data_IF_843779679163
#
_entry.id   IF_843779679163
#
_cell.length_a   1.000
_cell.length_b   1.000
_cell.length_c   1.000
_cell.angle_alpha   90.00
_cell.angle_beta   90.00
_cell.angle_gamma   90.00
#
_symmetry.space_group_name_H-M   'P 1'
#
loop_
_entity.id
_entity.type
_entity.pdbx_description
1 polymer ?
#
# COMPACT_ATOMS: atom_id res chain seq x y z
N UNK A 1 25.27 41.39 -14.85
CA UNK A 1 24.78 39.77 -15.02
C UNK A 1 24.71 38.79 -14.13
N UNK A 2 24.84 39.47 -12.94
CA UNK A 2 24.98 38.66 -11.38
C UNK A 2 23.46 38.40 -10.68
N UNK A 3 23.25 39.25 -10.88
CA UNK A 3 21.41 39.49 -9.84
C UNK A 3 20.29 38.76 -9.90
N UNK A 4 20.23 38.16 -11.37
CA UNK A 4 19.42 37.21 -12.17
C UNK A 4 19.49 36.20 -11.70
N UNK A 5 20.83 35.36 -10.93
CA UNK A 5 21.39 34.28 -11.01
C UNK A 5 20.77 33.77 -9.38
N UNK A 6 20.89 34.99 -8.24
CA UNK A 6 21.04 34.77 -7.12
C UNK A 6 19.28 34.70 -6.95
N UNK A 7 18.22 35.78 -7.83
CA UNK A 7 17.17 35.33 -7.46
C UNK A 7 16.08 34.27 -8.14
N UNK A 8 17.11 33.35 -9.00
CA UNK A 8 16.56 32.41 -9.42
C UNK A 8 17.10 31.07 -8.58
N UNK A 9 17.92 31.77 -7.58
CA UNK A 9 18.27 30.46 -6.79
C UNK A 9 17.34 30.23 -5.55
N UNK A 10 16.74 32.18 -5.10
CA UNK A 10 16.33 32.03 -4.00
C UNK A 10 14.76 31.78 -4.06
N UNK A 11 14.27 32.20 -5.32
CA UNK A 11 12.96 31.76 -5.88
C UNK A 11 13.12 30.22 -5.80
N UNK A 12 13.42 29.15 -6.58
CA UNK A 12 13.72 27.65 -6.28
C UNK A 12 14.07 27.38 -5.02
N UNK A 13 14.27 27.89 -4.10
CA UNK A 13 14.46 27.37 -2.75
C UNK A 13 12.95 28.21 -2.00
N UNK A 14 12.60 28.97 -2.40
CA UNK A 14 11.26 29.52 -2.00
C UNK A 14 10.06 28.44 -2.58
N UNK A 15 10.27 28.05 -3.95
CA UNK A 15 9.31 27.33 -4.37
C UNK A 15 9.87 25.91 -3.75
N UNK A 16 11.44 25.92 -3.48
CA UNK A 16 11.82 24.29 -2.36
C UNK A 16 10.58 24.08 -1.15
N UNK A 17 10.39 25.46 -0.35
CA UNK A 17 10.11 25.56 0.62
C UNK A 17 8.39 25.69 0.57
N UNK A 18 7.95 25.74 -0.51
CA UNK A 18 6.69 25.83 -0.75
C UNK A 18 6.06 24.66 -0.32
N UNK A 19 6.06 24.27 0.41
CA UNK A 19 5.84 22.66 1.20
C UNK A 19 4.18 22.07 0.12
N UNK A 20 4.63 21.22 -0.58
CA UNK A 20 4.00 20.38 -1.22
C UNK A 20 3.37 19.09 -0.80
N UNK A 21 4.29 18.28 0.06
CA UNK A 21 4.50 17.00 0.57
C UNK A 21 5.21 16.91 1.98
N UNK A 22 5.52 16.51 3.07
CA UNK A 22 6.02 16.43 4.05
C UNK A 22 6.59 14.67 4.54
N UNK A 23 7.52 14.26 4.62
CA UNK A 23 8.17 12.65 5.26
C UNK A 23 7.06 12.59 7.04
N UNK A 24 6.64 11.95 7.05
CA UNK A 24 6.00 11.17 8.53
C UNK A 24 6.62 10.57 9.03
N UNK A 25 7.01 10.82 10.40
CA UNK A 25 7.50 10.04 11.57
C UNK A 25 6.58 9.33 12.34
N UNK A 26 6.46 8.26 13.69
CA UNK A 26 5.72 8.25 14.05
C UNK A 26 6.29 8.66 16.00
N UNK A 27 5.73 9.43 16.22
CA UNK A 27 5.82 9.67 17.83
C UNK A 27 6.04 8.55 18.57
N UNK A 28 6.81 8.49 19.71
CA UNK A 28 7.14 6.96 20.31
C UNK A 28 5.93 6.89 21.41
N UNK A 29 5.07 6.13 21.39
CA UNK A 29 4.15 5.75 22.41
C UNK A 29 2.93 6.05 21.78
N UNK A 30 2.62 6.63 20.63
CA UNK A 30 1.27 7.19 19.97
C UNK A 30 1.31 6.53 18.79
N UNK A 31 -0.03 6.85 18.46
CA UNK A 31 -0.55 6.02 16.80
C UNK A 31 -0.43 7.63 16.03
N UNK A 32 0.14 8.51 16.52
CA UNK A 32 0.13 9.74 15.80
C UNK A 32 1.65 9.63 15.15
N UNK A 33 1.13 10.24 13.65
CA UNK A 33 2.23 10.45 12.92
C UNK A 33 2.22 12.03 12.40
N UNK A 34 3.74 12.76 12.24
CA UNK A 34 4.15 14.04 12.10
C UNK A 34 5.74 14.18 11.31
N UNK A 35 5.62 15.19 10.65
CA UNK A 35 6.61 15.41 9.98
C UNK A 35 8.06 15.16 10.71
N UNK A 36 8.70 14.61 10.08
CA UNK A 36 10.62 14.28 10.98
C UNK A 36 10.96 15.47 10.98
N UNK A 37 10.84 16.60 10.67
CA UNK A 37 11.52 17.59 10.08
C UNK A 37 11.05 18.80 11.21
N UNK A 38 9.84 18.48 11.34
CA UNK A 38 9.43 19.07 12.40
C UNK A 38 9.56 18.71 13.98
N UNK A 39 9.24 17.40 14.37
CA UNK A 39 9.56 16.55 15.24
C UNK A 39 10.63 15.73 14.98
N UNK A 40 11.66 15.95 15.54
CA UNK A 40 12.86 14.93 15.39
C UNK A 40 12.84 13.83 16.08
N UNK A 41 11.79 13.69 17.53
CA UNK A 41 11.61 12.60 17.85
C UNK A 41 10.95 11.79 17.31
N UNK A 42 10.02 11.86 16.16
CA UNK A 42 9.15 11.00 15.05
C UNK A 42 10.01 9.76 14.51
N UNK A 43 10.06 8.53 14.76
CA UNK A 43 10.53 7.32 13.91
C UNK A 43 9.88 7.17 13.07
N UNK A 44 10.78 6.61 11.90
CA UNK A 44 10.51 6.00 11.10
C UNK A 44 10.42 4.54 10.42
N UNK A 45 10.12 3.78 9.73
CA UNK A 45 10.22 2.00 10.07
C UNK A 45 11.00 1.84 8.67
N UNK A 46 12.05 1.06 8.83
CA UNK A 46 12.30 0.21 7.23
C UNK A 46 11.53 -0.50 6.70
N UNK A 47 11.99 -0.06 5.34
CA UNK A 47 10.97 -0.62 4.08
C UNK A 47 9.92 0.22 3.57
N UNK A 48 9.74 0.94 4.77
CA UNK A 48 8.57 2.02 4.84
C UNK A 48 8.43 3.52 4.88
N UNK A 49 8.00 3.97 3.21
CA UNK A 49 7.94 5.53 3.46
C UNK A 49 6.98 6.31 3.64
N UNK A 50 6.58 7.24 4.74
CA UNK A 50 5.12 7.51 4.68
C UNK A 50 5.17 8.92 4.34
N UNK A 51 4.55 9.55 3.31
CA UNK A 51 4.31 10.98 2.67
C UNK A 51 3.21 11.68 3.05
N UNK A 52 2.97 12.60 3.25
CA UNK A 52 1.49 13.30 3.43
C UNK A 52 1.75 14.40 2.18
N UNK A 53 0.67 14.34 1.50
CA UNK A 53 0.32 15.73 0.72
C UNK A 53 -0.36 16.85 1.01
N UNK A 54 0.18 18.01 1.63
CA UNK A 54 -0.11 19.01 1.82
C UNK A 54 -0.94 19.98 0.85
N UNK A 55 -1.20 19.94 -0.38
CA UNK A 55 -1.87 20.23 -1.64
C UNK A 55 -3.28 19.95 -2.18
N UNK A 56 -4.36 20.96 -3.08
CA UNK A 56 -4.53 19.28 -4.08
C UNK A 56 -3.53 19.72 -5.34
N UNK A 57 -4.17 18.30 -5.62
CA UNK A 57 -2.96 17.28 -6.98
C UNK A 57 -3.50 18.09 -8.51
N UNK A 58 -2.86 18.55 -8.79
CA UNK A 58 -3.07 18.93 -10.52
C UNK A 58 -2.13 18.73 -11.54
N UNK A 59 -2.26 19.05 -12.54
CA UNK A 59 -1.44 18.49 -13.38
C UNK A 59 -0.03 19.13 -13.51
N UNK A 60 0.01 20.31 -12.79
CA UNK A 60 1.13 21.64 -12.74
C UNK A 60 1.94 20.85 -11.37
N UNK A 61 1.41 20.51 -9.89
CA UNK A 61 2.36 19.97 -9.50
C UNK A 61 2.79 18.77 -9.39
N UNK A 62 1.87 17.74 -9.84
CA UNK A 62 2.17 16.35 -9.54
C UNK A 62 3.10 15.84 -9.74
N UNK A 63 4.24 16.10 -10.85
CA UNK A 63 5.58 15.46 -11.09
C UNK A 63 6.76 15.85 -10.13
N UNK A 64 6.36 17.70 -8.93
CA UNK A 64 7.21 17.78 -8.11
C UNK A 64 6.81 17.08 -6.89
N UNK A 65 5.40 16.50 -6.61
CA UNK A 65 4.85 15.19 -5.57
C UNK A 65 5.92 13.96 -6.21
N UNK A 66 5.92 13.56 -7.51
CA UNK A 66 6.67 12.52 -8.05
C UNK A 66 7.86 12.27 -7.99
N UNK A 67 9.14 13.21 -8.02
CA UNK A 67 10.29 13.65 -7.74
C UNK A 67 10.63 13.45 -6.00
N UNK A 68 9.74 14.33 -5.40
CA UNK A 68 10.10 14.20 -3.78
C UNK A 68 9.76 13.45 -3.61
N UNK A 69 8.63 11.96 -4.15
CA UNK A 69 8.50 10.87 -3.22
C UNK A 69 9.80 9.88 -3.68
N UNK A 70 10.17 9.96 -4.65
CA UNK A 70 11.79 9.32 -5.20
C UNK A 70 12.79 9.88 -4.28
N UNK A 71 13.05 11.33 -4.02
CA UNK A 71 13.73 11.76 -3.13
C UNK A 71 13.78 11.05 -1.72
N UNK A 72 12.81 10.94 -1.44
CA UNK A 72 12.58 10.11 0.18
C UNK A 72 12.81 8.84 0.00
N UNK A 73 13.04 7.93 -0.71
CA UNK A 73 13.54 6.69 -1.07
C UNK A 73 14.86 6.58 -0.51
N UNK A 74 15.41 7.27 -1.30
CA UNK A 74 17.28 7.35 -1.17
C UNK A 74 17.26 8.29 0.11
N UNK A 75 17.43 8.91 0.87
CA UNK A 75 17.49 10.09 1.46
C UNK A 75 17.04 9.18 3.19
N UNK A 76 18.48 9.19 3.64
CA UNK A 76 18.34 8.49 4.96
C UNK A 76 18.38 9.98 6.24
N UNK A 77 17.13 10.32 6.04
CA UNK A 77 16.79 11.22 7.10
C UNK A 77 17.43 11.93 8.59
N UNK A 78 18.50 10.96 9.21
CA UNK A 78 18.60 10.86 10.36
C UNK A 78 17.90 10.61 11.60
N UNK A 79 16.48 10.19 11.10
CA UNK A 79 15.39 9.93 11.95
C UNK A 79 15.98 8.32 12.16
N UNK A 80 15.60 8.35 13.77
CA UNK A 80 15.66 6.56 13.97
C UNK A 80 14.45 6.22 13.16
N UNK A 81 15.21 4.60 12.67
CA UNK A 81 14.20 3.58 11.93
C UNK A 81 14.12 2.30 13.13
N UNK A 82 12.82 1.74 13.15
CA UNK A 82 12.22 0.72 13.50
C UNK A 82 12.27 -0.45 12.48
N UNK A 83 11.81 -1.43 12.72
CA UNK A 83 11.10 -2.39 12.05
C UNK A 83 12.48 -3.91 12.31
N UNK A 84 12.19 -4.56 11.01
CA UNK A 84 12.94 -5.52 10.99
C UNK A 84 14.03 -4.81 9.79
N UNK A 85 15.27 -5.53 9.86
CA UNK A 85 16.38 -4.79 8.77
C UNK A 85 15.92 -4.93 7.53
N UNK A 86 15.82 -3.86 6.58
CA UNK A 86 15.38 -4.69 5.20
C UNK A 86 16.39 -2.95 4.69
N UNK A 87 17.39 -3.34 3.23
CA UNK A 87 18.08 -2.61 2.57
C UNK A 87 17.17 -1.86 1.53
N UNK A 88 15.91 -1.69 1.28
CA UNK A 88 15.13 -1.21 0.35
C UNK A 88 13.78 -0.85 1.06
N UNK A 89 13.32 0.09 0.38
CA UNK A 89 11.63 0.55 0.10
C UNK A 89 11.23 -0.72 -0.87
N UNK A 90 9.79 -1.21 0.54
CA UNK A 90 8.82 -1.82 -0.13
C UNK A 90 7.40 -1.47 -0.09
N UNK A 91 7.12 -0.48 0.68
CA UNK A 91 6.12 0.69 0.93
C UNK A 91 6.14 2.13 0.72
N UNK A 92 5.34 2.17 -0.14
CA UNK A 92 5.04 3.52 0.25
C UNK A 92 3.55 4.30 0.32
N UNK A 93 3.33 5.01 1.66
CA UNK A 93 1.90 5.18 2.00
C UNK A 93 1.68 6.77 2.08
N UNK A 94 1.07 6.89 0.98
CA UNK A 94 0.27 8.24 0.77
C UNK A 94 -0.75 9.01 1.30
N UNK A 95 -0.43 10.17 2.54
CA UNK A 95 -1.50 10.37 3.53
C UNK A 95 -1.92 11.52 2.78
N UNK A 96 -3.45 11.39 2.40
CA UNK A 96 -4.34 12.39 1.80
C UNK A 96 -5.19 12.62 2.59
N UNK A 97 -4.97 13.17 3.60
CA UNK A 97 -5.83 14.03 4.40
C UNK A 97 -6.20 15.66 3.91
N UNK A 98 -4.91 16.36 3.93
CA UNK A 98 -4.79 17.60 3.46
C UNK A 98 -5.50 18.03 1.77
N UNK A 99 -5.49 16.77 0.96
CA UNK A 99 -5.55 16.95 -0.31
C UNK A 99 -7.40 17.30 -0.45
N UNK A 100 -7.30 18.24 -0.97
CA UNK A 100 -8.81 18.61 -1.14
C UNK A 100 -9.61 18.02 -2.70
N UNK A 101 -8.85 18.05 -3.17
CA UNK A 101 -9.05 17.97 -4.77
C UNK A 101 -8.15 17.31 -5.81
N UNK A 102 -8.21 16.71 -6.59
CA UNK A 102 -7.26 15.60 -7.70
C UNK A 102 -7.92 16.03 -9.40
N UNK A 103 -7.19 16.52 -10.04
CA UNK A 103 -7.51 16.34 -11.39
C UNK A 103 -7.45 14.97 -12.28
N UNK A 104 -8.13 15.10 -13.19
CA UNK A 104 -7.89 13.96 -14.18
C UNK A 104 -6.44 13.28 -14.12
N UNK A 105 -5.85 14.51 -14.66
CA UNK A 105 -4.22 14.72 -15.08
C UNK A 105 -3.34 14.14 -13.80
N UNK A 106 -3.85 14.49 -13.12
CA UNK A 106 -3.24 14.19 -11.52
C UNK A 106 -3.38 12.50 -11.36
N UNK A 107 -4.89 12.19 -11.89
CA UNK A 107 -5.23 10.75 -11.14
C UNK A 107 -4.48 10.03 -12.33
N UNK A 108 -4.04 9.76 -13.77
CA UNK A 108 -3.60 9.42 -15.02
C UNK A 108 -1.88 9.50 -14.33
N UNK A 109 -1.57 10.51 -13.54
CA UNK A 109 -0.15 10.67 -13.32
C UNK A 109 0.05 9.92 -11.87
N UNK A 110 -0.96 9.77 -10.86
CA UNK A 110 -0.70 8.21 -9.88
C UNK A 110 -0.90 7.30 -10.30
N UNK A 111 -1.19 6.86 -10.99
CA UNK A 111 -1.91 5.50 -12.26
C UNK A 111 -0.55 4.91 -12.83
N UNK A 112 0.27 5.83 -13.16
CA UNK A 112 1.51 5.91 -13.95
C UNK A 112 2.44 5.60 -13.02
N UNK A 113 2.36 6.21 -11.65
CA UNK A 113 3.11 5.78 -10.78
C UNK A 113 3.00 4.74 -10.36
N UNK A 114 1.93 4.60 -9.94
CA UNK A 114 1.80 3.04 -9.31
C UNK A 114 2.30 2.01 -10.44
N UNK A 115 2.35 2.27 -11.51
CA UNK A 115 2.93 1.24 -12.39
C UNK A 115 4.43 0.74 -12.18
N UNK A 116 5.27 2.22 -12.52
CA UNK A 116 6.76 2.39 -12.20
C UNK A 116 7.05 1.98 -10.73
N UNK A 117 6.30 2.35 -9.38
CA UNK A 117 6.74 1.54 -8.38
C UNK A 117 6.41 -0.04 -8.32
N UNK A 118 5.38 -0.43 -9.23
CA UNK A 118 5.25 -2.02 -9.30
C UNK A 118 6.30 -2.60 -9.89
N UNK A 119 6.56 -2.12 -10.80
CA UNK A 119 8.06 -2.85 -12.08
C UNK A 119 8.76 -2.50 -10.74
N UNK A 120 8.97 -2.38 -10.03
CA UNK A 120 10.56 -1.61 -8.96
C UNK A 120 10.31 -2.99 -7.41
N UNK A 121 8.63 -3.48 -7.43
CA UNK A 121 8.41 -4.43 -6.32
C UNK A 121 8.15 -3.30 -4.97
N UNK A 122 7.54 -2.62 -4.92
CA UNK A 122 7.23 -1.31 -4.18
C UNK A 122 5.87 -1.06 -4.55
N UNK A 123 4.60 -1.63 -3.07
CA UNK A 123 3.36 -0.99 -3.16
C UNK A 123 2.75 0.34 -2.60
N UNK A 124 2.08 0.54 -3.29
CA UNK A 124 1.61 2.02 -2.74
C UNK A 124 0.43 2.04 -1.98
N UNK A 125 0.64 2.52 -1.27
CA UNK A 125 -1.07 2.30 0.02
C UNK A 125 -1.48 3.85 0.10
N UNK A 126 -3.06 3.82 0.17
CA UNK A 126 -3.49 5.25 -0.18
C UNK A 126 -3.87 5.43 1.29
N UNK A 127 -3.58 6.71 2.39
CA UNK A 127 -4.65 6.77 3.26
C UNK A 127 -5.62 7.99 3.81
N UNK A 128 -6.47 8.10 4.45
CA UNK A 128 -7.20 9.00 4.36
C UNK A 128 -7.53 9.82 3.45
N UNK A 129 -8.13 9.31 2.19
CA UNK A 129 -8.64 10.77 0.75
C UNK A 129 -9.57 11.23 1.65
N UNK A 130 -10.07 12.48 1.39
CA UNK A 130 -11.18 12.66 1.98
C UNK A 130 -12.25 12.15 0.67
N UNK A 131 -13.96 12.06 1.18
CA UNK A 131 -14.98 11.71 0.65
C UNK A 131 -14.95 12.11 -1.00
N UNK A 132 -15.08 13.55 -1.28
CA UNK A 132 -14.75 14.22 -2.90
C UNK A 132 -13.18 12.94 -3.66
N UNK A 133 -12.02 13.07 -2.77
CA UNK A 133 -11.56 12.47 -3.96
C UNK A 133 -11.19 10.93 -4.07
N UNK A 134 -11.59 10.38 -3.30
CA UNK A 134 -12.40 8.63 -2.74
C UNK A 134 -12.85 8.49 -3.84
N UNK A 135 -14.29 9.63 -3.96
CA UNK A 135 -15.12 9.03 -5.41
C UNK A 135 -14.31 9.01 -6.48
N UNK A 136 -13.64 10.40 -6.86
CA UNK A 136 -12.65 10.57 -8.12
C UNK A 136 -12.36 9.55 -8.01
N UNK A 137 -11.30 9.04 -7.16
CA UNK A 137 -10.22 8.13 -7.32
C UNK A 137 -10.78 6.49 -7.70
N UNK A 138 -12.37 6.36 -7.13
CA UNK A 138 -13.15 5.53 -7.69
C UNK A 138 -13.76 5.25 -9.09
N UNK A 139 -14.12 6.32 -9.62
CA UNK A 139 -14.54 7.03 -10.33
C UNK A 139 -14.05 6.45 -11.79
N UNK A 140 -12.32 6.86 -11.43
CA UNK A 140 -10.99 6.65 -13.15
C UNK A 140 -11.09 5.22 -12.50
N UNK A 141 -11.38 4.46 -11.39
CA UNK A 141 -10.89 2.81 -11.55
C UNK A 141 -9.72 2.75 -11.16
N UNK A 142 -9.08 3.82 -9.82
CA UNK A 142 -7.49 3.97 -9.75
C UNK A 142 -7.61 3.09 -8.22
N UNK A 143 -8.94 3.02 -7.50
CA UNK A 143 -8.96 1.85 -6.50
C UNK A 143 -9.03 0.46 -7.28
N UNK A 144 -9.91 0.19 -7.98
CA UNK A 144 -9.59 -1.64 -8.48
C UNK A 144 -7.89 -1.51 -9.02
N UNK A 145 -7.20 -0.31 -9.51
CA UNK A 145 -6.27 -0.63 -10.29
C UNK A 145 -5.06 -0.90 -8.84
N UNK A 146 -4.88 -0.26 -7.48
CA UNK A 146 -4.09 0.03 -6.83
C UNK A 146 -4.45 -1.36 -5.52
N UNK A 147 -5.77 -2.10 -5.59
CA UNK A 147 -6.36 -2.79 -4.68
C UNK A 147 -7.07 -2.06 -3.77
N UNK A 148 -8.34 -2.55 -3.71
CA UNK A 148 -8.94 -1.82 -2.01
C UNK A 148 -8.46 -1.98 -0.62
N UNK A 149 -7.83 -3.00 -0.55
CA UNK A 149 -6.91 -3.44 0.62
C UNK A 149 -5.96 -2.78 1.27
N UNK A 150 -5.75 -1.59 -0.21
CA UNK A 150 -4.81 -0.65 0.09
C UNK A 150 -5.03 0.41 0.29
N UNK A 151 -6.41 0.76 0.66
CA UNK A 151 -6.81 1.92 1.11
C UNK A 151 -7.32 2.18 2.20
N UNK A 152 -6.88 2.84 3.30
CA UNK A 152 -6.84 2.91 4.98
C UNK A 152 -7.64 4.08 5.37
N UNK A 153 -8.60 4.10 6.37
CA UNK A 153 -8.57 5.71 6.91
C UNK A 153 -7.47 6.55 7.76
N UNK A 154 -6.71 5.28 8.43
CA UNK A 154 -5.65 5.81 9.37
C UNK A 154 -4.23 5.49 8.93
N UNK A 155 -3.50 5.97 8.58
CA UNK A 155 -2.40 5.73 8.21
C UNK A 155 -1.83 4.83 9.11
N UNK A 156 -2.00 5.13 11.12
CA UNK A 156 -1.40 3.57 11.63
C UNK A 156 -1.45 1.90 10.87
N UNK A 157 -3.27 2.27 10.85
CA UNK A 157 -3.66 0.76 9.77
C UNK A 157 -2.57 0.78 8.67
N UNK A 158 -2.45 1.39 8.18
CA UNK A 158 -1.39 0.97 6.87
C UNK A 158 -0.22 0.57 7.05
N UNK A 159 0.52 1.61 7.87
CA UNK A 159 1.72 0.98 8.90
C UNK A 159 1.43 -0.54 9.11
N UNK A 160 1.00 -0.73 10.34
CA UNK A 160 0.50 -1.72 10.67
C UNK A 160 0.43 -3.37 9.76
N UNK A 161 -0.49 -2.87 8.67
CA UNK A 161 -0.06 -3.90 7.21
C UNK A 161 1.12 -4.21 6.70
N UNK A 162 1.82 -3.30 6.11
CA UNK A 162 3.04 -3.06 6.03
C UNK A 162 3.82 -3.79 6.27
N UNK A 163 4.11 -3.40 7.84
CA UNK A 163 5.57 -4.05 8.78
C UNK A 163 5.19 -5.35 8.22
N UNK A 164 3.86 -6.03 8.57
CA UNK A 164 3.72 -7.75 9.01
C UNK A 164 4.25 -8.09 7.57
N UNK A 165 3.97 -7.28 6.32
CA UNK A 165 4.18 -7.64 5.19
C UNK A 165 5.68 -7.95 4.88
N UNK A 166 6.57 -6.49 5.90
CA UNK A 166 8.02 -6.50 5.65
C UNK A 166 8.61 -8.03 6.53
N UNK A 167 7.91 -8.12 7.74
CA UNK A 167 8.34 -9.25 8.06
C UNK A 167 8.29 -10.65 7.73
N UNK A 168 7.16 -11.04 6.67
CA UNK A 168 7.01 -11.82 6.18
C UNK A 168 7.92 -11.78 5.22
N UNK A 169 8.44 -11.16 4.56
CA UNK A 169 9.62 -11.13 3.52
C UNK A 169 10.80 -11.20 3.86
N UNK A 170 11.48 -10.70 5.20
CA UNK A 170 12.22 -11.31 6.02
C UNK A 170 12.41 -12.37 6.97
N UNK A 171 11.19 -13.26 6.80
CA UNK A 171 11.15 -14.56 7.16
C UNK A 171 11.90 -15.55 6.24
N UNK A 172 11.61 -14.99 4.60
CA UNK A 172 12.31 -15.86 3.52
C UNK A 172 13.36 -15.18 3.60
N UNK A 173 15.02 -15.12 4.31
CA UNK A 173 16.14 -14.97 3.22
C UNK A 173 17.23 -15.87 3.26
N UNK A 174 18.01 -16.23 2.59
CA UNK A 174 19.20 -16.80 2.12
C UNK A 174 19.15 -18.16 2.19
N UNK A 175 18.79 -18.32 0.48
CA UNK A 175 19.58 -19.66 0.44
C UNK A 175 21.11 -20.23 0.72
N UNK A 176 21.69 -21.30 1.48
CA UNK A 176 23.48 -20.94 2.11
C UNK A 176 23.95 -21.03 0.43
N UNK A 177 24.64 -20.12 0.54
CA UNK A 177 25.87 -20.44 -0.44
C UNK A 177 26.47 -21.65 -0.75
N UNK A 178 26.84 -22.00 -1.65
CA UNK A 178 27.33 -23.74 -1.68
C UNK A 178 28.60 -23.38 -0.96
N UNK A 179 29.06 -24.02 -0.13
CA UNK A 179 29.99 -24.24 0.96
C UNK A 179 30.57 -25.89 0.17
N UNK A 180 31.92 -25.75 -0.41
CA UNK A 180 31.98 -27.03 -0.72
C UNK A 180 32.36 -27.75 0.18
N UNK A 181 31.79 -29.56 -0.25
CA UNK A 181 32.34 -30.70 0.01
C UNK A 181 31.67 -30.68 1.18
N UNK A 182 30.79 -32.04 1.71
CA UNK A 182 31.52 -33.81 1.58
C UNK A 182 30.01 -34.82 2.24
N UNK A 183 29.63 -34.99 0.92
CA UNK A 183 29.07 -36.55 1.94
C UNK A 183 27.68 -36.85 2.78
N UNK A 184 27.01 -37.48 2.64
CA UNK A 184 25.75 -38.80 2.77
C UNK A 184 23.90 -38.79 2.03
N UNK A 185 23.62 -39.75 1.57
CA UNK A 185 22.17 -39.48 1.15
C UNK A 185 20.97 -39.61 1.89
N UNK A 186 20.20 -38.39 2.12
CA UNK A 186 19.02 -38.10 2.79
C UNK A 186 17.70 -38.17 2.77
N UNK A 187 17.05 -39.46 1.93
CA UNK A 187 15.52 -38.63 2.27
C UNK A 187 14.55 -38.32 2.60
N UNK A 188 14.82 -37.17 2.07
CA UNK A 188 13.56 -35.77 1.57
C UNK A 188 12.98 -35.32 0.13
N UNK A 189 13.28 -36.01 -0.71
CA UNK A 189 12.57 -35.96 -1.82
C UNK A 189 11.24 -36.28 -1.88
N UNK A 190 10.38 -36.85 -0.88
CA UNK A 190 9.32 -37.36 -0.71
C UNK A 190 7.71 -36.98 -0.53
N UNK A 191 8.60 -35.47 0.11
CA UNK A 191 7.28 -34.58 0.51
C UNK A 191 6.55 -33.40 -0.36
N UNK A 192 7.27 -33.73 -1.42
CA UNK A 192 6.83 -32.73 -2.23
C UNK A 192 5.92 -33.20 -3.81
N UNK A 193 5.75 -34.32 -3.29
CA UNK A 193 5.13 -34.96 -4.33
C UNK A 193 3.41 -34.80 -3.80
N UNK A 194 2.71 -34.49 -2.83
CA UNK A 194 1.46 -34.72 -2.26
C UNK A 194 0.83 -33.85 -1.84
N UNK A 195 1.14 -32.45 -2.23
CA UNK A 195 0.45 -31.06 -2.54
C UNK A 195 -0.04 -30.38 -3.53
N UNK A 196 0.60 -30.74 -4.90
CA UNK A 196 -0.63 -30.73 -6.29
C UNK A 196 -1.09 -31.88 -7.27
N UNK A 197 -2.00 -32.60 -5.93
CA UNK A 197 -2.84 -33.69 -6.71
C UNK A 197 -4.66 -32.93 -6.06
N UNK A 198 -4.50 -32.11 -5.19
CA UNK A 198 -6.15 -31.74 -4.07
C UNK A 198 -6.81 -30.05 -5.09
N UNK A 199 -6.18 -29.79 -5.94
CA UNK A 199 -7.26 -28.99 -7.49
C UNK A 199 -7.17 -29.41 -8.50
N UNK A 200 -7.97 -30.55 -8.69
CA UNK A 200 -9.20 -30.61 -10.17
C UNK A 200 -9.39 -32.00 -10.19
N UNK A 201 -10.79 -32.09 -9.78
CA UNK A 201 -11.77 -33.20 -10.53
C UNK A 201 -13.09 -32.50 -10.63
N UNK A 202 -13.37 -32.41 -11.71
CA UNK A 202 -14.74 -32.47 -12.34
C UNK A 202 -15.26 -33.77 -12.64
N UNK A 203 -16.64 -34.20 -11.96
CA UNK A 203 -17.57 -34.64 -12.31
C UNK A 203 -17.85 -36.23 -12.72
N UNK A 204 -19.11 -37.38 -12.69
CA UNK A 204 -19.41 -38.48 -13.25
C UNK A 204 -19.42 -39.35 -12.75
N UNK A 205 -19.99 -40.58 -12.40
CA UNK A 205 -21.52 -40.83 -12.84
C UNK A 205 -21.50 -42.21 -12.03
N UNK A 206 -23.22 -42.35 -11.86
CA UNK A 206 -24.00 -43.61 -12.04
C UNK A 206 -24.11 -43.90 -10.34
N UNK A 207 -24.86 -44.40 -9.81
CA UNK A 207 -26.36 -44.62 -10.09
C UNK A 207 -26.78 -46.16 -8.98
N UNK A 208 -27.90 -46.63 -8.20
CA UNK A 208 -29.25 -46.93 -8.58
C UNK A 208 -29.88 -47.27 -7.45
N UNK A 209 -30.79 -46.61 -6.77
CA UNK A 209 -32.47 -46.60 -6.31
C UNK A 209 -32.71 -47.17 -4.67
N UNK A 210 -32.92 -46.54 -3.98
CA UNK A 210 -34.42 -47.23 -3.12
C UNK A 210 -35.13 -45.61 -2.75
N UNK A 211 -36.22 -45.86 -2.68
CA UNK A 211 -37.43 -44.97 -2.62
C UNK A 211 -37.45 -44.36 -0.87
N UNK A 212 -38.04 -43.42 -0.77
CA UNK A 212 -39.12 -42.86 0.16
C UNK A 212 -39.41 -41.64 -0.10
N UNK A 213 -40.87 -41.36 -0.55
CA UNK A 213 -41.56 -40.64 -0.95
C UNK A 213 -42.13 -40.11 0.53
N UNK A 214 -42.04 -38.39 0.54
CA UNK A 214 -43.25 -37.91 1.37
C UNK A 214 -43.73 -36.85 1.26
N UNK A 215 -45.09 -36.09 0.61
CA UNK A 215 -45.45 -35.37 0.01
C UNK A 215 -45.59 -33.80 1.01
N UNK A 216 -45.55 -32.64 -0.02
CA UNK A 216 -46.28 -31.39 0.50
C UNK A 216 -47.10 -31.06 1.68
N UNK A 217 -46.37 -30.25 2.48
CA UNK A 217 -47.59 -29.21 3.10
C UNK A 217 -47.68 -27.74 3.17
N UNK A 218 -48.42 -26.91 2.67
CA UNK A 218 -48.41 -25.41 2.10
C UNK A 218 -48.99 -24.72 3.72
N UNK A 219 -48.30 -23.39 4.30
CA UNK A 219 -48.92 -22.63 5.22
C UNK A 219 -48.46 -21.14 4.59
N UNK A 220 -49.13 -20.93 4.11
CA UNK A 220 -49.15 -19.15 3.52
C UNK A 220 -48.92 -18.25 4.68
N UNK A 221 -48.14 -17.14 5.12
CA UNK A 221 -48.71 -16.12 5.86
C UNK A 221 -47.60 -14.59 5.56
N UNK A 222 -47.98 -13.73 5.34
CA UNK A 222 -47.84 -12.38 4.62
C UNK A 222 -46.88 -11.19 5.82
N UNK A 223 -45.80 -10.39 5.26
CA UNK A 223 -45.10 -9.56 6.32
C UNK A 223 -45.77 -8.04 6.72
N UNK A 224 -46.11 -7.72 7.60
CA UNK A 224 -45.86 -6.22 7.76
C UNK A 224 -45.39 -5.28 7.66
N UNK A 225 -46.26 -3.96 7.65
CA UNK A 225 -45.20 -3.00 6.14
C UNK A 225 -44.62 -2.19 7.01
N UNK A 226 -43.70 -1.19 6.54
CA UNK A 226 -43.36 0.01 6.56
C UNK A 226 -44.26 0.91 7.38
N UNK A 227 -44.28 1.70 8.59
CA UNK A 227 -45.14 3.40 8.83
C UNK A 227 -43.67 4.50 8.44
N UNK A 228 -44.29 5.59 7.69
CA UNK A 228 -43.90 6.63 7.63
C UNK A 228 -44.05 7.57 8.99
N UNK A 229 -43.24 7.94 9.37
CA UNK A 229 -43.45 9.44 10.14
C UNK A 229 -42.06 10.18 9.81
#
# INVERSE_FOLDING_TARGET
>A
MGERSQKNGEENLEMKNSISCAVLGRLPGTTIYRNIQQYPEAYTYNGIVIVRIDAPIYFANINYIKDRLQEYEIDNDGSSKRGPEVTRVHFVIIEMAPVTYIDPSAIQALKDLHQEYKLRDIQIAISNPNQLVLLTLARSGTIDLIGKEWYFVRVHDAVRVCLQQVQNLNEFPKKPEPSLENNRPGHFQKLLKQRTEDFCISQLESGNLQNFTFSDDNTHLEPPLLRKC
#
